data_IF_457561758193
#
_entry.id   IF_457561758193
#
_cell.length_a   1.000
_cell.length_b   1.000
_cell.length_c   1.000
_cell.angle_alpha   90.00
_cell.angle_beta   90.00
_cell.angle_gamma   90.00
#
_symmetry.space_group_name_H-M   'P 1'
#
loop_
_entity.id
_entity.type
_entity.pdbx_description
1 polymer ?
#
# COMPACT_ATOMS: atom_id res chain seq x y z
N UNK A 1 -2.74 -2.21 4.36
CA UNK A 1 -3.97 -2.39 4.30
C UNK A 1 -4.65 -3.62 3.91
N UNK A 2 -5.50 -3.92 3.67
CA UNK A 2 -5.95 -5.31 3.39
C UNK A 2 -6.22 -5.33 1.74
N UNK A 3 -6.45 -6.85 1.06
CA UNK A 3 -6.33 -6.28 -0.43
C UNK A 3 -7.06 -5.85 -1.28
N UNK A 4 -8.45 -5.89 -0.29
CA UNK A 4 -9.63 -5.24 -1.03
C UNK A 4 -9.00 -3.36 -1.16
N UNK A 5 -8.69 -3.08 -0.56
CA UNK A 5 -7.86 -1.67 -0.20
C UNK A 5 -7.40 -1.37 -1.16
N UNK A 6 -6.43 -2.16 -1.19
CA UNK A 6 -4.57 -2.52 -2.12
C UNK A 6 -5.67 -2.21 -3.47
N UNK A 7 -6.61 -2.52 -4.25
CA UNK A 7 -7.25 -2.94 -5.31
C UNK A 7 -8.22 -1.40 -5.67
N UNK A 8 -8.17 -1.08 -4.78
CA UNK A 8 -8.89 0.21 -5.23
C UNK A 8 -8.04 1.73 -5.05
N UNK A 9 -6.69 1.25 -4.53
CA UNK A 9 -5.91 2.85 -4.41
C UNK A 9 -5.22 2.21 -5.78
N UNK A 10 -5.14 0.77 -6.71
CA UNK A 10 -4.45 0.68 -7.61
C UNK A 10 -5.35 1.66 -8.64
N UNK A 11 -6.76 1.00 -8.80
CA UNK A 11 -8.16 1.30 -9.71
C UNK A 11 -7.94 3.17 -9.74
N UNK A 12 -7.34 3.56 -8.23
CA UNK A 12 -7.80 5.08 -8.51
C UNK A 12 -6.79 5.63 -8.92
N UNK A 13 -5.76 4.99 -9.71
CA UNK A 13 -4.25 5.81 -10.12
C UNK A 13 -3.56 5.99 -8.97
N UNK A 14 -3.58 5.84 -7.66
CA UNK A 14 -2.44 6.90 -6.81
C UNK A 14 -1.28 5.72 -7.12
N UNK A 15 -0.20 6.93 -7.19
CA UNK A 15 1.16 6.14 -7.38
C UNK A 15 2.35 5.96 -5.89
N UNK A 16 1.47 6.50 -5.00
CA UNK A 16 2.22 7.03 -3.74
C UNK A 16 1.28 6.35 -2.28
N UNK A 17 1.58 5.31 -1.50
CA UNK A 17 1.01 5.11 -0.26
C UNK A 17 1.93 5.04 0.81
N UNK A 18 1.57 6.12 1.91
CA UNK A 18 2.87 6.48 3.18
C UNK A 18 1.55 6.09 4.10
N UNK A 19 2.68 5.63 5.11
CA UNK A 19 2.26 5.12 6.53
C UNK A 19 2.94 4.98 7.77
N UNK A 20 2.53 5.48 8.65
CA UNK A 20 3.44 5.33 10.08
C UNK A 20 2.78 4.13 10.71
N UNK A 21 2.12 3.69 10.63
CA UNK A 21 1.96 2.64 11.61
C UNK A 21 2.27 0.89 11.04
N UNK A 22 2.98 0.08 11.47
CA UNK A 22 2.89 -1.51 10.82
C UNK A 22 1.71 -1.90 11.29
N UNK A 23 0.92 -2.17 9.02
CA UNK A 23 0.20 -3.23 9.35
C UNK A 23 0.29 -4.59 9.85
N UNK A 24 -0.80 -4.70 10.33
CA UNK A 24 -1.06 -6.46 10.72
C UNK A 24 -1.06 -7.68 9.63
N UNK A 25 -1.47 -6.93 8.49
CA UNK A 25 -1.30 -7.92 6.61
C UNK A 25 -0.81 -7.33 6.11
N UNK A 26 0.12 -7.76 5.95
CA UNK A 26 1.33 -7.04 4.52
C UNK A 26 1.41 -7.36 3.16
N UNK A 27 0.60 -7.89 2.88
CA UNK A 27 -0.21 -8.73 1.31
C UNK A 27 -0.96 -7.91 0.65
N UNK A 28 -1.34 -6.77 1.06
CA UNK A 28 -1.95 -5.33 0.65
C UNK A 28 -0.58 -4.57 0.19
N UNK A 29 0.33 -4.24 0.91
CA UNK A 29 1.23 -3.61 0.84
C UNK A 29 2.24 -4.54 -0.27
N UNK A 30 2.45 -5.60 -0.55
CA UNK A 30 2.97 -6.32 -1.68
C UNK A 30 2.44 -5.96 -2.88
N UNK A 31 0.88 -6.12 -2.79
CA UNK A 31 0.21 -5.94 -3.94
C UNK A 31 0.25 -4.40 -4.42
N UNK A 32 0.72 -3.16 -4.27
CA UNK A 32 0.57 -2.27 -4.60
C UNK A 32 2.19 -2.31 -4.81
N UNK A 33 3.42 -2.35 -4.21
CA UNK A 33 4.31 -2.58 -5.23
C UNK A 33 4.44 -3.48 -6.12
N UNK A 34 3.94 -4.39 -6.22
CA UNK A 34 3.85 -5.17 -7.45
C UNK A 34 3.23 -3.99 -8.69
N UNK A 35 2.23 -3.80 -8.30
CA UNK A 35 1.53 -2.68 -8.82
C UNK A 35 2.49 -1.50 -9.57
N UNK A 36 3.70 -1.03 -8.72
CA UNK A 36 4.22 -0.34 -9.41
C UNK A 36 3.75 1.25 -8.18
N UNK A 37 3.04 0.95 -7.06
CA UNK A 37 2.74 2.02 -6.36
C UNK A 37 3.67 2.15 -5.27
N UNK A 38 4.41 3.05 -5.09
CA UNK A 38 5.35 3.68 -4.34
C UNK A 38 5.14 3.78 -2.81
N UNK A 39 5.93 2.37 -2.09
CA UNK A 39 5.21 2.15 -0.67
C UNK A 39 6.17 2.71 0.19
N UNK A 40 5.46 3.20 1.32
CA UNK A 40 6.40 4.13 2.13
C UNK A 40 6.16 3.93 4.01
N UNK A 41 7.11 3.43 4.61
CA UNK A 41 7.16 3.15 6.08
C UNK A 41 7.60 4.45 7.01
N UNK A 42 7.07 5.11 7.48
CA UNK A 42 7.29 6.62 8.24
C UNK A 42 8.19 5.93 9.39
N UNK A 43 9.42 6.16 9.55
CA UNK A 43 10.42 5.41 11.14
C UNK A 43 10.19 6.98 11.86
N UNK A 44 9.16 6.79 12.97
CA UNK A 44 9.80 7.73 13.75
C UNK A 44 10.40 7.72 15.07
#
# INVERSE_FOLDING_TARGET
PCIECAKLIIQSGIQRVVYSNKYRITEGLDLLERAGVMVEQLEF
#
